data_IF_344637294737
#
_entry.id   IF_344637294737
#
_cell.length_a   1.000
_cell.length_b   1.000
_cell.length_c   1.000
_cell.angle_alpha   90.00
_cell.angle_beta   90.00
_cell.angle_gamma   90.00
#
_symmetry.space_group_name_H-M   'P 1'
#
loop_
_entity.id
_entity.type
_entity.pdbx_description
1 polymer ?
#
# COMPACT_ATOMS: atom_id res chain seq x y z
N UNK A 1 27.93 -8.73 -17.19
CA UNK A 1 27.31 -9.19 -15.69
C UNK A 1 26.35 -8.22 -14.46
N UNK A 2 25.45 -8.48 -14.65
CA UNK A 2 24.59 -8.06 -13.60
C UNK A 2 25.00 -8.16 -11.94
N UNK A 3 25.60 -6.93 -11.37
CA UNK A 3 25.89 -7.09 -10.18
C UNK A 3 25.39 -7.66 -9.33
N UNK A 4 25.58 -8.56 -8.24
CA UNK A 4 25.17 -9.54 -7.77
C UNK A 4 24.48 -8.50 -6.66
N UNK A 5 24.83 -7.71 -5.67
CA UNK A 5 24.37 -6.82 -5.36
C UNK A 5 23.31 -5.85 -5.63
N UNK A 6 23.10 -5.86 -6.51
CA UNK A 6 21.88 -5.38 -7.35
C UNK A 6 20.81 -6.19 -7.43
N UNK A 7 21.22 -7.99 -7.65
CA UNK A 7 19.87 -8.61 -7.83
C UNK A 7 19.44 -8.94 -6.59
N UNK A 8 20.00 -9.28 -5.37
CA UNK A 8 19.96 -9.27 -4.14
C UNK A 8 19.07 -8.13 -3.33
N UNK A 9 19.28 -6.64 -3.61
CA UNK A 9 18.28 -5.70 -3.26
C UNK A 9 17.16 -5.11 -3.80
N UNK A 10 16.93 -6.11 -5.05
CA UNK A 10 15.48 -6.27 -5.71
C UNK A 10 14.68 -6.75 -5.35
N UNK A 11 15.23 -8.19 -4.84
CA UNK A 11 14.72 -9.49 -4.32
C UNK A 11 13.93 -8.95 -2.96
N UNK A 12 15.04 -8.07 -2.49
CA UNK A 12 14.83 -7.62 -0.32
C UNK A 12 13.52 -6.68 -0.80
N UNK A 13 13.64 -6.12 -1.86
CA UNK A 13 12.65 -5.14 -1.72
C UNK A 13 11.39 -5.73 -2.32
N UNK A 14 11.54 -6.35 -2.90
CA UNK A 14 9.85 -7.22 -3.46
C UNK A 14 9.61 -8.13 -2.39
N UNK A 15 10.24 -8.60 -1.80
CA UNK A 15 9.77 -9.66 -0.79
C UNK A 15 9.29 -8.47 0.31
N UNK A 16 9.95 -7.36 0.75
CA UNK A 16 9.72 -6.57 1.78
C UNK A 16 7.96 -6.07 1.87
N UNK A 17 7.99 -5.31 0.57
CA UNK A 17 6.82 -4.87 -0.19
C UNK A 17 5.52 -6.07 -0.52
N UNK A 18 5.70 -6.70 -0.50
CA UNK A 18 4.43 -8.16 -0.67
C UNK A 18 4.27 -8.88 0.67
N UNK A 19 5.38 -9.45 1.44
CA UNK A 19 4.98 -10.14 2.85
C UNK A 19 4.87 -9.19 3.90
N UNK A 20 5.23 -8.09 4.34
CA UNK A 20 5.12 -7.90 5.59
C UNK A 20 4.31 -6.12 5.16
N UNK A 21 4.66 -5.40 3.87
CA UNK A 21 3.81 -4.30 3.63
C UNK A 21 2.56 -4.34 3.02
N UNK A 22 2.44 -5.78 2.19
CA UNK A 22 1.12 -5.98 1.50
C UNK A 22 -0.03 -6.54 2.78
N UNK A 23 0.75 -8.14 3.17
CA UNK A 23 0.03 -8.49 4.21
C UNK A 23 -1.03 -7.08 5.36
N UNK A 24 -0.01 -6.48 5.69
CA UNK A 24 -0.53 -5.16 6.64
C UNK A 24 -1.55 -4.02 6.29
N UNK A 25 -1.37 -4.08 4.58
CA UNK A 25 -2.54 -3.65 3.94
C UNK A 25 -4.07 -4.24 3.55
N UNK A 26 -3.79 -5.62 3.63
CA UNK A 26 -4.59 -6.70 3.71
C UNK A 26 -5.39 -6.64 5.58
N UNK A 27 -4.39 -6.81 6.39
CA UNK A 27 -4.95 -6.41 7.96
C UNK A 27 -5.50 -5.23 7.99
N UNK A 28 -5.14 -4.44 7.22
CA UNK A 28 -5.52 -3.07 7.41
C UNK A 28 -6.47 -2.43 7.15
N UNK A 29 -7.04 -2.86 5.76
CA UNK A 29 -8.93 -3.45 5.12
C UNK A 29 -9.77 -3.79 6.04
N UNK A 30 -8.79 -5.03 6.77
CA UNK A 30 -9.92 -6.09 7.31
C UNK A 30 -10.60 -4.86 8.93
N UNK A 31 -9.61 -4.41 9.24
CA UNK A 31 -9.63 -3.38 10.45
C UNK A 31 -10.51 -2.19 10.45
N UNK A 32 -10.20 -1.87 9.18
CA UNK A 32 -10.96 -0.61 8.90
C UNK A 32 -12.40 -0.84 8.15
N UNK A 33 -13.11 -2.21 8.06
CA UNK A 33 -14.15 -2.65 7.64
C UNK A 33 -15.46 -2.97 8.96
N UNK A 34 -14.72 -2.72 9.93
CA UNK A 34 -15.57 -2.50 10.90
C UNK A 34 -16.87 -1.42 11.04
N UNK A 35 -16.07 -0.35 10.59
CA UNK A 35 -16.92 0.57 10.34
C UNK A 35 -17.99 0.31 9.32
N UNK A 36 -18.17 -0.79 8.67
CA UNK A 36 -19.56 -0.92 8.10
C UNK A 36 -20.64 -1.87 9.30
N UNK A 37 -19.97 -2.11 9.74
CA UNK A 37 -21.12 -2.63 11.60
C UNK A 37 -21.27 -1.47 11.76
N UNK A 38 -20.77 -0.47 12.34
CA UNK A 38 -21.35 0.90 13.12
C UNK A 38 -19.45 1.16 13.61
N UNK A 39 -19.59 3.23 13.73
CA UNK A 39 -19.46 3.84 14.46
C UNK A 39 -18.44 2.82 15.85
N UNK A 40 -19.33 2.81 16.49
CA UNK A 40 -18.85 2.11 17.74
C UNK A 40 -17.79 0.97 17.67
N UNK A 41 -18.79 0.10 16.62
CA UNK A 41 -17.83 -1.43 16.38
C UNK A 41 -16.18 -0.96 15.73
N UNK A 42 -16.25 -0.11 15.23
CA UNK A 42 -15.38 0.41 14.92
C UNK A 42 -14.05 0.99 15.91
N UNK A 43 -14.45 1.75 16.77
CA UNK A 43 -13.80 2.01 18.06
C UNK A 43 -13.09 1.54 18.44
N UNK A 44 -14.44 0.57 19.43
CA UNK A 44 -14.13 -1.02 19.69
C UNK A 44 -12.93 -1.54 19.65
N UNK A 45 -13.03 -2.03 18.22
CA UNK A 45 -11.68 -2.22 17.47
C UNK A 45 -10.77 -1.91 16.98
N UNK A 46 -10.53 -0.53 17.44
CA UNK A 46 -9.52 0.46 17.16
C UNK A 46 -8.90 0.50 18.26
N UNK A 47 -9.37 0.67 19.21
CA UNK A 47 -9.18 0.85 20.90
C UNK A 47 -8.77 -0.67 21.57
N UNK A 48 -8.96 -1.56 20.87
CA UNK A 48 -8.35 -2.91 20.81
C UNK A 48 -7.08 -2.89 20.53
N UNK A 49 -6.77 -3.09 18.99
CA UNK A 49 -5.46 -2.55 18.63
C UNK A 49 -4.47 -1.88 19.40
N UNK A 50 -4.34 -0.79 19.70
CA UNK A 50 -3.79 -0.13 20.34
C UNK A 50 -3.56 -0.46 21.87
N UNK A 51 -4.47 -1.12 21.91
CA UNK A 51 -4.11 -1.78 23.81
C UNK A 51 -3.61 -3.17 23.96
N UNK A 52 -3.00 -3.74 22.74
CA UNK A 52 -1.88 -5.04 22.35
C UNK A 52 -0.92 -4.99 23.02
N UNK A 53 -0.26 -5.62 23.90
CA UNK A 53 1.09 -5.62 24.84
C UNK A 53 1.64 -5.13 23.97
N UNK A 54 3.22 -4.48 24.08
CA UNK A 54 3.97 -4.28 23.06
C UNK A 54 3.76 -3.53 21.63
N UNK A 55 2.41 -2.89 21.46
CA UNK A 55 2.06 -2.19 20.24
C UNK A 55 3.04 -1.77 20.10
N UNK A 56 3.47 -0.80 20.30
CA UNK A 56 4.67 -0.01 19.47
C UNK A 56 5.73 -0.13 18.83
N UNK A 57 6.60 -1.27 19.74
CA UNK A 57 7.30 -2.47 19.00
C UNK A 57 6.96 -3.56 17.92
N UNK A 58 5.58 -4.06 18.36
CA UNK A 58 5.50 -4.25 16.67
C UNK A 58 5.10 -3.72 15.79
N UNK A 59 4.22 -2.32 15.56
CA UNK A 59 4.26 -1.42 14.77
C UNK A 59 5.55 -1.20 14.20
N UNK A 60 6.44 -0.62 15.36
CA UNK A 60 8.16 -0.14 14.88
C UNK A 60 8.73 -1.23 14.12
N UNK A 61 8.45 -2.59 14.08
CA UNK A 61 9.58 -3.83 13.37
C UNK A 61 8.61 -4.53 12.05
N UNK A 62 7.20 -4.70 12.46
CA UNK A 62 6.35 -5.39 11.31
C UNK A 62 5.79 -4.16 10.75
N UNK A 63 5.51 -3.03 10.88
CA UNK A 63 5.00 -2.34 9.41
C UNK A 63 5.65 -0.81 9.55
N UNK A 64 6.29 0.02 10.77
CA UNK A 64 7.19 1.17 9.67
C UNK A 64 8.90 0.83 9.18
N UNK A 65 9.32 -0.25 10.13
CA UNK A 65 10.59 -0.21 9.10
C UNK A 65 10.93 -1.58 8.10
N UNK A 66 9.57 -1.97 7.64
CA UNK A 66 9.67 -2.88 6.09
C UNK A 66 8.81 -1.43 5.41
N UNK A 67 7.82 -0.69 5.71
CA UNK A 67 7.88 0.02 4.70
C UNK A 67 9.18 1.00 4.31
N UNK A 68 9.83 1.73 5.46
CA UNK A 68 11.11 2.73 5.37
C UNK A 68 11.96 1.79 4.29
N UNK A 69 12.33 0.33 4.46
CA UNK A 69 13.55 -0.28 4.04
C UNK A 69 12.80 -0.20 2.15
N UNK A 70 11.67 -0.96 2.14
CA UNK A 70 10.94 -0.73 0.91
C UNK A 70 11.05 0.05 0.38
N UNK A 71 10.59 1.54 1.21
CA UNK A 71 10.57 3.17 0.24
C UNK A 71 12.00 3.47 -0.10
N UNK A 72 13.07 3.17 0.14
CA UNK A 72 14.21 3.57 0.60
C UNK A 72 15.00 2.96 -0.51
N UNK A 73 14.65 1.18 -0.76
CA UNK A 73 15.61 0.83 -1.97
C UNK A 73 14.57 0.92 -3.18
N UNK A 74 12.95 1.20 -2.87
CA UNK A 74 12.38 1.25 -4.20
C UNK A 74 13.09 3.08 -5.22
N UNK A 75 12.65 4.14 -4.01
CA UNK A 75 13.39 5.21 -4.55
C UNK A 75 14.79 5.14 -5.54
N UNK A 76 15.76 4.22 -4.62
CA UNK A 76 17.05 3.96 -4.86
C UNK A 76 17.07 3.70 -6.93
N UNK A 77 15.71 2.33 -7.06
CA UNK A 77 15.56 1.68 -7.71
C UNK A 77 15.17 2.26 -8.79
N UNK A 78 14.43 3.32 -8.60
CA UNK A 78 13.20 4.26 -9.51
C UNK A 78 14.81 5.38 -10.09
N UNK A 79 15.60 5.97 -9.14
CA UNK A 79 16.50 7.11 -10.06
C UNK A 79 17.19 5.74 -10.78
N UNK A 80 17.64 4.74 -10.52
CA UNK A 80 18.60 4.09 -12.01
C UNK A 80 17.99 3.85 -12.82
N UNK A 81 16.80 3.76 -13.07
CA UNK A 81 15.79 3.07 -14.11
C UNK A 81 15.51 3.89 -14.80
N UNK A 82 15.23 3.30 -16.15
CA UNK A 82 15.03 4.10 -17.55
C UNK A 82 13.53 3.94 -18.01
N UNK A 83 12.70 4.87 -18.18
CA UNK A 83 11.37 4.94 -18.52
C UNK A 83 11.59 4.85 -20.39
N UNK A 84 11.10 3.78 -20.85
CA UNK A 84 10.89 3.52 -22.46
C UNK A 84 9.40 3.65 -23.11
N UNK A 85 8.36 3.77 -22.10
CA UNK A 85 7.18 3.81 -22.79
C UNK A 85 6.62 4.73 -23.77
N UNK A 86 7.16 5.80 -23.74
CA UNK A 86 7.12 6.54 -25.28
C UNK A 86 7.79 5.95 -26.89
N UNK A 87 8.62 5.37 -26.81
CA UNK A 87 9.27 4.78 -27.88
C UNK A 87 8.80 3.16 -27.76
N UNK A 88 8.26 2.76 -26.88
CA UNK A 88 8.00 1.32 -26.97
C UNK A 88 6.91 1.02 -25.75
N UNK A 89 5.27 1.29 -26.82
CA UNK A 89 4.22 1.53 -25.80
C UNK A 89 3.18 -0.35 -25.72
N UNK A 90 4.21 -1.02 -25.01
CA UNK A 90 3.86 -2.21 -24.58
C UNK A 90 3.16 -1.65 -23.27
N UNK A 91 2.56 -3.03 -23.42
CA UNK A 91 1.99 -2.98 -21.97
C UNK A 91 2.48 -3.17 -20.81
N UNK A 92 3.37 -3.79 -20.69
CA UNK A 92 4.40 -4.52 -19.62
C UNK A 92 5.31 -2.76 -19.25
N UNK A 93 5.49 -1.80 -20.17
CA UNK A 93 6.31 -0.85 -20.03
C UNK A 93 5.38 0.07 -19.28
N UNK A 94 4.04 0.52 -19.63
CA UNK A 94 2.76 1.13 -19.13
C UNK A 94 2.70 0.83 -17.11
N UNK A 95 3.02 -0.47 -17.24
CA UNK A 95 2.79 -1.29 -15.87
C UNK A 95 3.99 -0.97 -14.98
N UNK A 96 4.78 -0.92 -15.67
CA UNK A 96 6.03 -0.50 -14.97
C UNK A 96 6.44 0.39 -14.50
N UNK A 97 6.21 2.09 -15.61
CA UNK A 97 5.70 3.37 -15.04
C UNK A 97 4.64 3.18 -14.07
N UNK A 98 3.93 3.40 -13.98
CA UNK A 98 2.33 2.84 -13.35
C UNK A 98 3.09 2.33 -11.86
N UNK A 99 3.57 1.38 -11.64
CA UNK A 99 4.18 1.47 -10.44
C UNK A 99 5.10 1.77 -9.61
N UNK A 100 5.65 3.08 -10.90
CA UNK A 100 6.33 4.35 -10.24
C UNK A 100 6.04 5.03 -9.53
N UNK A 101 4.91 5.90 -10.17
CA UNK A 101 3.58 6.24 -10.18
C UNK A 101 2.79 6.42 -8.90
N UNK A 102 2.86 4.77 -8.72
CA UNK A 102 1.51 5.18 -7.61
C UNK A 102 2.89 4.45 -6.58
N UNK A 103 3.71 4.33 -6.81
CA UNK A 103 4.47 3.88 -5.71
C UNK A 103 4.91 5.14 -5.16
N UNK A 104 5.12 6.29 -5.66
CA UNK A 104 5.11 7.18 -4.97
C UNK A 104 4.29 8.32 -4.66
N UNK A 105 3.08 8.03 -5.69
CA UNK A 105 1.89 9.34 -4.28
C UNK A 105 1.89 8.05 -3.08
N UNK A 106 1.71 6.60 -2.80
CA UNK A 106 1.20 6.03 -1.91
C UNK A 106 2.25 5.78 -0.58
N UNK A 107 3.57 6.70 -1.50
CA UNK A 107 4.79 6.53 0.23
C UNK A 107 4.01 8.04 0.53
N UNK A 108 3.87 9.29 -0.43
CA UNK A 108 3.27 10.59 0.43
C UNK A 108 1.58 10.17 1.34
N UNK A 109 0.80 9.51 0.80
CA UNK A 109 -0.34 9.12 0.87
C UNK A 109 0.01 8.31 2.66
N UNK A 110 0.72 7.02 2.26
CA UNK A 110 1.18 6.34 3.49
C UNK A 110 1.95 7.33 4.51
N UNK A 111 3.14 8.19 4.57
CA UNK A 111 3.58 8.78 5.52
C UNK A 111 2.79 10.16 6.07
N UNK A 112 1.71 10.46 5.38
CA UNK A 112 0.50 11.93 5.99
C UNK A 112 -0.42 11.21 6.49
N UNK A 113 -1.15 9.98 5.87
CA UNK A 113 -2.15 9.21 6.63
C UNK A 113 -1.29 8.42 7.80
N UNK A 114 -0.19 8.13 8.35
CA UNK A 114 0.43 7.48 8.98
C UNK A 114 0.53 8.69 9.88
N UNK A 115 1.20 9.48 9.84
CA UNK A 115 1.14 11.09 11.06
C UNK A 115 0.20 11.62 11.42
N UNK A 116 -0.83 11.80 10.36
CA UNK A 116 -1.98 12.07 11.10
C UNK A 116 -2.94 11.11 12.09
N UNK A 117 -2.95 10.29 11.58
CA UNK A 117 -4.29 9.17 11.93
C UNK A 117 -3.15 8.52 13.51
N UNK A 118 -2.31 8.00 13.27
CA UNK A 118 -0.87 7.52 14.40
C UNK A 118 -0.68 7.82 14.88
N UNK A 119 0.57 9.43 14.59
CA UNK A 119 1.58 9.50 15.24
C UNK A 119 1.21 10.74 15.92
N UNK A 120 0.39 11.51 15.42
CA UNK A 120 -0.01 13.09 15.79
C UNK A 120 -0.98 13.00 16.94
N UNK A 121 -1.86 11.87 16.42
CA UNK A 121 -2.60 11.21 18.15
C UNK A 121 -2.46 10.72 19.26
N UNK A 122 -1.29 9.87 18.57
CA UNK A 122 -0.40 9.01 19.73
C UNK A 122 0.44 10.29 20.89
N UNK A 123 0.97 11.03 20.31
CA UNK A 123 1.66 12.06 20.97
C UNK A 123 0.88 12.93 21.25
N UNK A 124 -0.18 13.25 21.00
CA UNK A 124 -0.89 14.25 21.91
C UNK A 124 -1.77 13.66 22.84
N UNK A 125 -1.69 11.86 22.93
CA UNK A 125 -2.75 11.47 23.80
C UNK A 125 -3.94 11.04 23.29
N UNK A 126 -4.46 11.17 22.19
CA UNK A 126 -5.97 11.34 21.46
C UNK A 126 -6.12 9.65 21.26
N UNK A 127 -7.49 9.25 21.36
CA UNK A 127 -7.67 8.10 20.12
C UNK A 127 -8.12 8.84 19.14
N UNK A 128 -7.79 7.61 18.02
CA UNK A 128 -8.06 7.63 16.99
C UNK A 128 -9.73 6.90 16.72
N UNK A 129 -10.76 7.71 16.92
CA UNK A 129 -12.60 7.58 16.67
C UNK A 129 -12.18 7.44 14.98
N UNK A 130 -14.20 6.88 14.95
CA UNK A 130 -14.55 7.00 13.76
C UNK A 130 -14.71 8.77 13.53
N UNK A 131 -15.49 9.09 14.41
CA UNK A 131 -15.38 11.33 14.26
C UNK A 131 -14.39 11.80 14.28
N UNK A 132 -13.34 11.20 14.36
CA UNK A 132 -11.40 11.99 13.99
C UNK A 132 -11.64 11.56 12.49
N UNK A 133 -11.71 10.51 12.08
CA UNK A 133 -11.48 10.41 10.44
C UNK A 133 -12.90 11.11 9.47
N UNK A 134 -13.82 11.26 9.91
CA UNK A 134 -15.26 12.01 9.83
C UNK A 134 -14.66 13.48 9.37
N UNK A 135 -14.04 13.77 10.45
CA UNK A 135 -13.79 15.23 10.60
C UNK A 135 -12.64 15.69 9.61
N UNK A 136 -11.84 14.47 9.21
CA UNK A 136 -10.53 14.92 8.59
C UNK A 136 -11.05 14.82 6.93
N UNK A 137 -11.99 14.06 6.82
CA UNK A 137 -12.38 13.34 4.98
C UNK A 137 -13.89 14.12 4.65
N UNK A 138 -14.61 15.29 5.82
CA UNK A 138 -15.24 16.07 5.57
C UNK A 138 -15.28 16.91 4.29
N UNK A 139 -13.67 17.39 4.62
CA UNK A 139 -13.14 18.42 3.84
C UNK A 139 -12.76 17.67 2.60
N UNK A 140 -13.27 18.71 1.06
CA UNK A 140 -12.70 17.97 -0.18
C UNK A 140 -11.87 17.77 -0.56
N UNK A 141 -10.54 18.33 -0.01
CA UNK A 141 -9.02 18.14 -0.67
C UNK A 141 -8.83 17.00 0.29
N UNK A 142 -8.75 16.90 1.41
CA UNK A 142 -8.80 15.39 2.42
C UNK A 142 -9.09 14.23 1.48
N UNK A 143 -10.36 14.39 1.26
CA UNK A 143 -10.98 12.92 0.83
C UNK A 143 -10.46 12.67 -0.27
N UNK A 144 -10.29 13.27 -1.78
CA UNK A 144 -9.26 13.50 -2.58
C UNK A 144 -8.00 13.15 -2.32
N UNK A 145 -7.38 13.73 -1.68
CA UNK A 145 -6.41 12.94 -1.24
C UNK A 145 -6.23 11.60 -0.72
N UNK A 146 -7.12 11.18 -0.25
CA UNK A 146 -7.02 9.11 0.68
C UNK A 146 -7.52 8.98 -0.42
N UNK A 147 -8.40 9.07 -1.42
CA UNK A 147 -9.57 8.31 -2.56
C UNK A 147 -8.13 8.01 -3.84
N UNK A 148 -7.47 8.98 -3.93
CA UNK A 148 -6.09 8.95 -4.74
C UNK A 148 -4.95 8.02 -4.29
N UNK A 149 -4.79 8.57 -2.74
CA UNK A 149 -3.81 7.53 -2.24
C UNK A 149 -4.23 6.09 -1.90
N UNK A 150 -5.47 5.95 -1.99
CA UNK A 150 -6.07 4.41 -1.35
C UNK A 150 -6.16 3.54 -2.76
N UNK A 151 -6.11 4.53 -3.99
CA UNK A 151 -6.36 3.69 -5.38
C UNK A 151 -4.75 3.81 -5.68
N UNK A 152 -3.79 4.16 -5.34
CA UNK A 152 -2.51 4.15 -6.16
C UNK A 152 -1.85 2.92 -4.78
N UNK A 153 -2.18 3.07 -3.70
CA UNK A 153 -1.43 2.24 -2.90
C UNK A 153 -1.79 0.69 -3.35
N UNK A 154 -3.55 0.10 -3.58
CA UNK A 154 -3.62 -0.96 -3.83
C UNK A 154 -2.66 -1.20 -5.30
N UNK A 155 -2.83 -0.21 -6.16
CA UNK A 155 -2.76 -0.65 -7.37
C UNK A 155 -1.10 -1.15 -7.48
N UNK A 156 -0.54 -0.10 -6.60
CA UNK A 156 0.80 -0.46 -6.37
C UNK A 156 1.20 -2.10 -5.81
N UNK A 157 0.89 -2.57 -4.80
CA UNK A 157 0.90 -3.41 -4.05
C UNK A 157 0.03 -4.69 -5.43
N UNK A 158 -0.97 -4.65 -6.35
CA UNK A 158 -1.32 -5.54 -6.81
C UNK A 158 -0.74 -5.83 -8.17
N UNK A 159 -0.51 -4.67 -8.98
CA UNK A 159 0.95 -4.31 -9.98
C UNK A 159 1.94 -5.17 -9.11
N UNK A 160 2.51 -5.17 -8.19
CA UNK A 160 3.33 -5.49 -7.67
C UNK A 160 3.81 -7.12 -7.13
N UNK A 161 2.44 -7.49 -7.14
CA UNK A 161 2.25 -8.76 -7.03
C UNK A 161 2.98 -9.45 -8.56
N UNK A 162 1.56 -8.88 -9.36
CA UNK A 162 2.42 -9.57 -10.68
C UNK A 162 3.73 -9.47 -10.89
N UNK A 163 4.82 -8.05 -11.01
CA UNK A 163 5.94 -8.42 -11.53
C UNK A 163 6.56 -8.99 -10.32
N UNK A 164 6.47 -9.21 -8.94
CA UNK A 164 7.10 -10.25 -8.13
C UNK A 164 6.55 -11.58 -8.27
N UNK A 165 5.45 -11.86 -9.38
CA UNK A 165 6.00 -13.32 -10.21
C UNK A 165 6.64 -13.76 -11.33
N UNK A 166 6.26 -12.53 -12.02
CA UNK A 166 7.48 -12.80 -13.23
C UNK A 166 9.09 -12.56 -12.81
N UNK A 167 9.71 -11.47 -11.55
CA UNK A 167 10.68 -11.48 -11.38
C UNK A 167 11.41 -12.46 -10.73
N UNK A 168 10.47 -13.70 -9.55
CA UNK A 168 10.96 -15.12 -8.89
C UNK A 168 10.70 -15.88 -9.69
N UNK A 169 10.37 -15.65 -11.42
CA UNK A 169 9.99 -16.80 -12.29
C UNK A 169 8.99 -18.05 -12.06
N UNK A 170 7.74 -17.35 -11.11
CA UNK A 170 6.79 -18.16 -10.54
C UNK A 170 6.02 -18.14 -11.77
N UNK A 171 5.73 -16.92 -12.57
CA UNK A 171 5.12 -17.00 -14.23
C UNK A 171 6.24 -17.17 -15.31
N UNK A 172 6.16 -17.99 -15.81
CA UNK A 172 6.69 -18.07 -16.96
C UNK A 172 6.29 -18.35 -18.66
N UNK A 173 6.93 -17.78 -19.16
CA UNK A 173 6.33 -17.37 -20.93
C UNK A 173 5.01 -16.61 -20.78
N UNK A 174 4.78 -16.08 -22.01
CA UNK A 174 3.98 -14.69 -22.68
C UNK A 174 2.19 -14.70 -21.62
N UNK A 175 1.55 -16.49 -22.06
CA UNK A 175 0.57 -16.80 -21.58
C UNK A 175 0.18 -16.97 -19.64
N UNK A 176 1.29 -17.70 -19.35
CA UNK A 176 1.23 -17.19 -17.91
C UNK A 176 1.22 -15.76 -17.38
N UNK A 177 2.04 -14.91 -18.02
CA UNK A 177 1.73 -13.46 -17.31
C UNK A 177 0.99 -12.72 -17.82
N UNK A 178 0.58 -13.39 -18.62
CA UNK A 178 -1.00 -12.52 -18.88
C UNK A 178 -2.27 -12.98 -18.08
N UNK A 179 -1.70 -14.27 -18.21
CA UNK A 179 -3.23 -14.43 -16.90
C UNK A 179 -2.74 -14.19 -15.42
N UNK A 180 -1.80 -14.12 -14.81
CA UNK A 180 -1.59 -13.47 -13.83
C UNK A 180 -1.47 -12.25 -13.57
N UNK A 181 -1.63 -11.57 -14.93
CA UNK A 181 -1.67 -10.02 -14.89
C UNK A 181 -3.30 -9.74 -15.03
N UNK A 182 -4.28 -10.25 -14.92
CA UNK A 182 -5.66 -10.37 -15.46
C UNK A 182 -5.78 -10.61 -13.89
N UNK A 183 -5.19 -11.38 -12.69
CA UNK A 183 -5.89 -11.68 -11.90
C UNK A 183 -5.59 -10.99 -10.93
N UNK A 184 -4.22 -10.31 -11.49
CA UNK A 184 -3.59 -8.76 -10.30
C UNK A 184 -4.63 -7.88 -10.18
N UNK A 185 -5.11 -7.31 -11.85
CA UNK A 185 -5.99 -6.26 -12.23
C UNK A 185 -7.18 -6.38 -11.88
N UNK A 186 -7.77 -7.84 -11.46
CA UNK A 186 -8.93 -8.30 -11.17
C UNK A 186 -9.05 -7.86 -9.32
N UNK A 187 -8.10 -8.74 -8.58
CA UNK A 187 -7.39 -7.73 -7.50
C UNK A 187 -7.71 -6.67 -6.65
N UNK A 188 -7.36 -5.75 -7.93
CA UNK A 188 -6.80 -4.40 -7.90
C UNK A 188 -8.58 -3.77 -7.93
N UNK A 189 -9.32 -4.13 -9.04
CA UNK A 189 -10.91 -4.11 -8.76
C UNK A 189 -11.21 -4.11 -7.47
N UNK A 190 -11.55 -5.47 -6.70
CA UNK A 190 -12.10 -5.80 -5.98
C UNK A 190 -11.23 -4.90 -4.77
N UNK A 191 -10.15 -4.66 -4.34
CA UNK A 191 -9.51 -4.01 -2.98
C UNK A 191 -9.74 -2.59 -3.28
N UNK A 192 -9.80 -2.30 -4.47
CA UNK A 192 -9.87 -0.74 -4.70
C UNK A 192 -11.84 -0.43 -4.32
N UNK A 193 -12.47 -1.34 -4.64
CA UNK A 193 -13.76 -1.05 -4.42
C UNK A 193 -13.73 -1.31 -2.68
N UNK A 194 -13.59 -2.70 -1.98
CA UNK A 194 -13.33 -2.46 -0.92
C UNK A 194 -12.38 -1.22 0.53
N UNK A 195 -11.57 -0.51 -0.36
CA UNK A 195 -10.80 0.40 0.24
C UNK A 195 -11.72 1.91 -0.20
N UNK A 196 -12.40 2.07 -1.12
CA UNK A 196 -13.23 3.14 -1.70
C UNK A 196 -14.36 3.10 -0.92
N UNK A 197 -15.01 1.99 -0.46
CA UNK A 197 -16.10 1.69 0.27
C UNK A 197 -16.01 2.02 1.74
N UNK A 198 -14.78 1.31 2.25
CA UNK A 198 -14.46 1.78 3.79
C UNK A 198 -14.06 3.57 3.85
N UNK A 199 -13.45 4.45 2.75
CA UNK A 199 -13.54 5.52 2.78
C UNK A 199 -14.66 6.27 2.24
N UNK A 200 -15.49 5.58 1.84
CA UNK A 200 -16.86 6.35 1.41
C UNK A 200 -18.14 5.77 2.55
N UNK A 201 -17.79 5.37 4.11
CA UNK A 201 -17.82 5.13 5.31
C UNK A 201 -17.85 6.92 6.29
N UNK A 202 -16.48 7.05 6.00
CA UNK A 202 -16.42 8.66 6.98
C UNK A 202 -16.71 9.41 6.24
N UNK A 203 -16.97 9.35 5.23
CA UNK A 203 -17.42 10.93 4.03
C UNK A 203 -18.65 11.35 4.41
#
# INVERSE_FOLDING_TARGET
MANPSSFLLKRLMSITGLLPVGGFLVQHFFSNSYVFISPEAYNEHTKFLVSLPMVVLIEALLIYFPILLHAVLGVAIIYRGENNFTSYSFFRNWMFFFQRVTGFLALIFIATHSYTTRIKTGLAGEEMTFNYMVDILKQPLWFWFYFVGVLSAVFHFCNGIWSFFVTWGITVGPKAQRVSSAMTMGLFVVMGIWGVGILLKFA
#
